data_IF_595290168634
#
_entry.id   IF_595290168634
#
_cell.length_a   1.000
_cell.length_b   1.000
_cell.length_c   1.000
_cell.angle_alpha   90.00
_cell.angle_beta   90.00
_cell.angle_gamma   90.00
#
_symmetry.space_group_name_H-M   'P 1'
#
loop_
_entity.id
_entity.type
_entity.pdbx_description
1 polymer ?
#
# COMPACT_ATOMS: atom_id res chain seq x y z
N UNK A 1 9.53 17.31 24.80
CA UNK A 1 8.79 16.50 23.85
C UNK A 1 8.12 15.94 24.09
N UNK A 2 7.00 15.35 25.03
CA UNK A 2 6.25 14.90 25.41
C UNK A 2 4.49 15.75 25.14
N UNK A 3 4.83 17.01 26.06
CA UNK A 3 4.09 17.56 25.65
C UNK A 3 3.36 18.17 24.42
N UNK A 4 4.21 17.75 23.42
CA UNK A 4 4.32 18.52 21.39
C UNK A 4 3.25 16.92 21.15
N UNK A 5 3.88 15.90 21.39
CA UNK A 5 3.08 14.71 21.72
C UNK A 5 1.94 14.44 21.99
N UNK A 6 1.56 14.47 23.23
CA UNK A 6 0.03 14.48 23.29
C UNK A 6 -0.06 15.77 23.17
N UNK A 7 -0.47 16.86 22.37
CA UNK A 7 -1.30 18.06 21.83
C UNK A 7 -1.61 17.43 19.86
N UNK A 8 -0.37 16.84 19.45
CA UNK A 8 -0.54 15.83 18.08
C UNK A 8 -1.16 15.23 18.19
N UNK A 9 -1.28 13.69 19.14
CA UNK A 9 -1.70 12.72 19.14
C UNK A 9 -4.15 12.98 19.64
N UNK A 10 -4.09 14.00 20.30
CA UNK A 10 -5.24 14.53 20.86
C UNK A 10 -5.81 15.21 19.59
N UNK A 11 -4.97 16.21 18.83
CA UNK A 11 -5.49 16.38 17.59
C UNK A 11 -5.51 15.59 16.08
N UNK A 12 -5.33 14.65 16.35
CA UNK A 12 -5.18 13.67 15.41
C UNK A 12 -6.44 12.89 15.81
N UNK A 13 -6.40 12.14 17.01
CA UNK A 13 -7.93 11.79 17.52
C UNK A 13 -9.02 11.94 17.52
N UNK A 14 -8.95 13.68 17.88
CA UNK A 14 -9.76 14.21 17.71
C UNK A 14 -10.35 14.77 16.03
N UNK A 15 -9.70 14.91 15.07
CA UNK A 15 -9.72 14.99 13.64
C UNK A 15 -10.49 13.66 13.15
N UNK A 16 -9.63 12.59 13.93
CA UNK A 16 -10.44 11.64 13.25
C UNK A 16 -11.67 11.07 13.86
N UNK A 17 -12.56 11.03 14.89
CA UNK A 17 -13.82 10.53 15.89
C UNK A 17 -14.31 11.85 14.89
N UNK A 18 -14.05 13.01 14.53
CA UNK A 18 -15.46 14.02 14.65
C UNK A 18 -14.94 14.21 12.95
N UNK A 19 -14.43 14.08 11.90
CA UNK A 19 -14.32 14.07 10.24
C UNK A 19 -14.25 13.08 9.47
N UNK A 20 -13.04 12.68 10.07
CA UNK A 20 -12.74 11.16 9.25
C UNK A 20 -13.57 9.61 9.88
N UNK A 21 -14.25 9.63 10.55
CA UNK A 21 -15.22 8.89 11.07
C UNK A 21 -16.59 8.56 10.58
N UNK A 22 -17.13 9.69 11.03
CA UNK A 22 -18.17 10.68 10.55
C UNK A 22 -18.22 10.03 9.05
N UNK A 23 -17.67 10.60 8.29
CA UNK A 23 -17.46 10.84 6.84
C UNK A 23 -17.31 9.48 6.40
N UNK A 24 -16.86 8.28 6.68
CA UNK A 24 -16.39 7.44 6.71
C UNK A 24 -18.36 6.04 6.68
N UNK A 25 -18.35 6.40 7.96
CA UNK A 25 -19.53 6.11 8.48
C UNK A 25 -21.03 6.42 7.27
N UNK A 26 -20.82 7.50 6.93
CA UNK A 26 -21.86 7.81 5.91
C UNK A 26 -21.43 7.71 4.52
N UNK A 27 -20.14 7.66 3.99
CA UNK A 27 -19.68 6.63 3.09
C UNK A 27 -20.43 5.18 2.54
N UNK A 28 -20.37 4.46 4.20
CA UNK A 28 -20.68 3.15 3.98
C UNK A 28 -22.25 2.81 3.57
N UNK A 29 -22.91 4.03 4.77
CA UNK A 29 -24.25 3.92 4.33
C UNK A 29 -24.71 3.95 2.88
N UNK A 30 -24.11 4.91 2.34
CA UNK A 30 -24.53 5.08 0.94
C UNK A 30 -24.03 3.87 0.07
N UNK A 31 -22.72 3.47 0.48
CA UNK A 31 -22.38 1.78 -0.20
C UNK A 31 -23.59 0.41 0.12
N UNK A 32 -24.18 0.76 1.31
CA UNK A 32 -25.13 -0.38 1.71
C UNK A 32 -26.67 0.05 0.95
N UNK A 33 -26.55 1.01 1.06
CA UNK A 33 -28.01 1.58 0.08
C UNK A 33 -27.54 1.57 -1.34
N UNK A 34 -26.88 1.27 -1.97
CA UNK A 34 -26.66 1.31 -3.29
C UNK A 34 -26.06 -0.05 -3.70
N UNK A 35 -25.35 -0.91 -3.17
CA UNK A 35 -24.92 -1.82 -3.22
C UNK A 35 -25.51 -3.29 -2.67
N UNK A 36 -25.04 -3.17 -1.17
CA UNK A 36 -25.83 -4.46 -0.86
C UNK A 36 -27.32 -4.48 -0.67
N UNK A 37 -27.91 -3.55 -0.16
CA UNK A 37 -29.28 -3.58 -0.03
C UNK A 37 -29.87 -4.07 -1.26
N UNK A 38 -29.88 -3.71 -2.31
CA UNK A 38 -30.26 -4.18 -3.82
C UNK A 38 -29.60 -5.62 -3.85
N UNK A 39 -28.73 -5.80 -3.19
CA UNK A 39 -28.40 -7.79 -3.48
C UNK A 39 -29.21 -8.47 -2.48
N UNK A 40 -29.53 -7.62 -1.26
CA UNK A 40 -30.06 -8.40 -0.08
C UNK A 40 -32.04 -8.73 -0.60
N UNK A 41 -32.19 -7.55 -1.19
CA UNK A 41 -33.52 -7.61 -1.86
C UNK A 41 -33.66 -8.54 -3.08
N UNK A 42 -32.84 -8.80 -3.82
CA UNK A 42 -32.45 -9.78 -4.76
C UNK A 42 -32.42 -10.96 -4.13
N UNK A 43 -32.37 -11.38 -2.76
CA UNK A 43 -32.34 -12.68 -1.97
C UNK A 43 -30.96 -13.43 -2.36
N UNK A 44 -30.19 -12.62 -2.60
CA UNK A 44 -28.53 -13.04 -2.86
C UNK A 44 -28.20 -13.24 -1.28
N UNK A 45 -27.10 -14.62 -1.32
CA UNK A 45 -26.74 -14.88 -0.22
C UNK A 45 -26.08 -14.68 0.55
N UNK A 46 -25.45 -13.81 1.76
CA UNK A 46 -24.76 -13.32 2.53
C UNK A 46 -23.23 -13.79 2.07
N UNK A 47 -22.86 -14.97 1.77
CA UNK A 47 -21.63 -15.81 1.30
C UNK A 47 -21.11 -15.26 -0.20
N UNK A 48 -22.47 -14.71 -1.00
CA UNK A 48 -22.46 -14.16 -2.29
C UNK A 48 -22.27 -12.62 -2.44
N UNK A 49 -22.53 -12.14 -1.30
CA UNK A 49 -22.23 -10.91 -0.74
C UNK A 49 -21.02 -10.36 -0.67
N UNK A 50 -20.41 -11.21 0.38
CA UNK A 50 -18.78 -10.99 0.70
C UNK A 50 -18.36 -10.93 -0.52
N UNK A 51 -18.25 -12.09 -1.11
CA UNK A 51 -17.69 -12.81 -2.19
C UNK A 51 -17.40 -11.33 -3.30
N UNK A 52 -18.52 -10.48 -3.51
CA UNK A 52 -18.48 -9.57 -4.54
C UNK A 52 -18.31 -8.16 -4.25
N UNK A 53 -17.92 -8.57 -2.80
CA UNK A 53 -16.85 -7.24 -1.70
C UNK A 53 -15.50 -7.22 -2.33
N UNK A 54 -15.10 -8.54 -1.86
CA UNK A 54 -14.05 -9.08 -2.58
C UNK A 54 -13.66 -8.84 -3.77
N UNK A 55 -14.13 -8.96 -4.63
CA UNK A 55 -13.99 -8.68 -6.22
C UNK A 55 -13.86 -6.94 -6.00
N UNK A 56 -15.10 -6.38 -5.28
CA UNK A 56 -15.03 -4.98 -5.42
C UNK A 56 -13.77 -4.27 -5.02
N UNK A 57 -13.51 -4.81 -3.81
CA UNK A 57 -11.72 -4.78 -3.29
C UNK A 57 -10.83 -4.80 -3.85
N UNK A 58 -10.93 -5.66 -4.77
CA UNK A 58 -9.96 -6.30 -6.03
C UNK A 58 -9.76 -5.42 -7.20
N UNK A 59 -10.84 -4.78 -7.46
CA UNK A 59 -10.73 -4.50 -8.58
C UNK A 59 -10.42 -2.71 -8.18
N UNK A 60 -10.90 -2.35 -7.33
CA UNK A 60 -10.20 -0.49 -6.62
C UNK A 60 -8.99 -0.86 -6.17
N UNK A 61 -8.52 -2.09 -6.11
CA UNK A 61 -6.79 -2.31 -5.90
C UNK A 61 -6.33 -2.28 -6.83
N UNK A 62 -6.57 -2.93 -7.97
CA UNK A 62 -6.29 -2.74 -9.47
C UNK A 62 -6.42 -1.11 -9.97
N UNK A 63 -7.41 -1.14 -10.00
CA UNK A 63 -7.39 0.90 -10.55
C UNK A 63 -6.40 2.01 -9.40
N UNK A 64 -6.32 1.63 -8.12
CA UNK A 64 -5.51 2.53 -7.67
C UNK A 64 -3.81 1.96 -7.96
N UNK A 65 -3.75 0.98 -8.28
CA UNK A 65 -2.47 0.76 -8.91
C UNK A 65 -1.96 1.08 -9.96
N UNK A 66 -3.45 1.18 -11.66
CA UNK A 66 -3.21 1.99 -12.45
C UNK A 66 -2.45 3.29 -12.28
N UNK A 67 -3.67 3.92 -11.80
CA UNK A 67 -3.66 5.67 -11.12
C UNK A 67 -2.02 5.76 -10.79
N UNK A 68 -1.66 5.04 -9.59
CA UNK A 68 -0.47 5.71 -8.80
C UNK A 68 0.44 4.99 -9.93
N UNK A 69 0.26 4.60 -11.37
CA UNK A 69 1.45 4.29 -11.99
C UNK A 69 2.71 3.20 -12.03
N UNK A 70 2.14 2.35 -10.82
CA UNK A 70 3.02 1.69 -10.26
C UNK A 70 4.00 0.88 -10.94
N UNK A 71 4.00 0.68 -11.99
CA UNK A 71 4.96 -0.20 -12.84
C UNK A 71 5.82 0.98 -13.57
N UNK A 72 5.52 1.84 -13.91
CA UNK A 72 5.85 3.46 -14.46
C UNK A 72 6.88 3.66 -13.54
N UNK A 73 6.34 4.07 -12.56
CA UNK A 73 7.28 4.49 -11.47
C UNK A 73 8.35 3.95 -11.19
N UNK A 74 8.83 2.18 -11.13
CA UNK A 74 9.47 1.50 -11.01
C UNK A 74 10.18 1.34 -12.27
N UNK A 75 10.17 1.44 -13.32
CA UNK A 75 10.66 1.47 -14.57
C UNK A 75 11.35 2.76 -14.92
N UNK A 76 10.84 3.79 -14.63
CA UNK A 76 11.68 4.90 -13.89
C UNK A 76 12.99 5.12 -13.00
N UNK A 77 12.57 4.69 -11.69
CA UNK A 77 13.65 3.94 -10.99
C UNK A 77 14.70 3.61 -11.41
N UNK A 78 14.33 2.26 -12.24
CA UNK A 78 15.04 1.46 -12.12
C UNK A 78 16.13 1.83 -13.57
N UNK A 79 15.56 2.83 -14.69
CA UNK A 79 16.24 3.33 -15.74
C UNK A 79 17.21 4.67 -14.97
N UNK A 80 16.48 5.39 -14.09
CA UNK A 80 17.28 6.21 -13.73
C UNK A 80 18.80 5.77 -12.60
N UNK A 81 18.30 4.77 -11.66
CA UNK A 81 19.37 4.00 -10.75
C UNK A 81 20.49 3.46 -12.01
N UNK A 82 20.45 2.59 -12.98
CA UNK A 82 21.10 2.09 -13.88
C UNK A 82 22.42 3.21 -14.19
N UNK A 83 21.26 4.40 -14.79
CA UNK A 83 22.42 5.43 -15.30
C UNK A 83 23.20 6.09 -14.61
N UNK A 84 22.44 6.42 -13.20
CA UNK A 84 23.64 6.87 -12.22
C UNK A 84 24.57 6.06 -11.76
N UNK A 85 24.22 4.61 -11.30
CA UNK A 85 25.42 3.68 -11.90
C UNK A 85 26.39 3.96 -12.69
N UNK A 86 26.25 3.77 -14.33
CA UNK A 86 26.64 4.19 -15.00
C UNK A 86 27.64 5.29 -14.97
N UNK A 87 27.27 6.25 -14.69
CA UNK A 87 27.86 7.26 -14.39
C UNK A 87 28.83 7.03 -13.39
N UNK A 88 28.87 7.47 -11.87
CA UNK A 88 29.56 6.92 -11.08
C UNK A 88 30.81 5.61 -11.50
N UNK A 89 30.85 4.72 -12.40
CA UNK A 89 31.56 4.01 -12.37
C UNK A 89 32.26 4.42 -13.67
N UNK A 90 31.76 5.14 -14.57
CA UNK A 90 32.67 5.75 -15.50
C UNK A 90 33.92 6.91 -14.68
N UNK A 91 32.79 7.67 -13.89
CA UNK A 91 33.81 9.00 -12.84
C UNK A 91 34.46 8.22 -12.17
N UNK A 92 35.06 6.81 -11.51
CA UNK A 92 35.69 6.36 -10.40
C UNK A 92 36.23 5.45 -11.61
N UNK A 93 36.50 4.95 -12.76
CA UNK A 93 37.58 4.34 -13.59
C UNK A 93 38.27 5.36 -13.94
N UNK A 94 37.95 6.99 -14.30
CA UNK A 94 38.45 7.97 -14.78
C UNK A 94 39.45 8.49 -14.35
N UNK A 95 39.49 8.64 -12.46
CA UNK A 95 40.20 9.02 -11.32
C UNK A 95 41.74 8.54 -11.44
N UNK A 96 42.75 9.69 -11.45
CA UNK A 96 43.91 9.08 -11.13
C UNK A 96 44.58 8.28 -10.30
N UNK A 97 43.93 8.76 -8.99
CA UNK A 97 44.52 7.86 -8.17
C UNK A 97 43.81 7.14 -7.17
N UNK A 98 44.13 5.91 -6.36
CA UNK A 98 43.62 4.76 -5.90
C UNK A 98 43.00 5.35 -4.27
N UNK A 99 43.47 6.34 -4.15
CA UNK A 99 42.78 7.10 -2.87
C UNK A 99 41.72 7.88 -3.06
N UNK A 100 41.74 8.66 -4.05
CA UNK A 100 40.25 9.39 -5.17
C UNK A 100 39.39 8.04 -5.24
N UNK A 101 39.68 7.10 -5.97
CA UNK A 101 38.75 6.02 -6.24
C UNK A 101 38.43 5.50 -5.11
N UNK A 102 39.08 5.50 -4.01
CA UNK A 102 38.41 4.88 -2.85
C UNK A 102 36.92 6.01 -2.13
N UNK A 103 37.53 6.67 -2.21
CA UNK A 103 36.84 8.01 -1.76
C UNK A 103 35.32 8.50 -2.77
N UNK A 104 35.88 8.06 -4.29
CA UNK A 104 34.27 8.22 -4.87
C UNK A 104 33.37 7.14 -4.92
N UNK A 105 34.33 6.03 -4.78
CA UNK A 105 33.54 4.60 -4.33
C UNK A 105 32.51 4.49 -3.28
N UNK A 106 33.08 5.64 -1.94
CA UNK A 106 32.05 5.45 -1.38
C UNK A 106 31.30 6.46 -1.03
N UNK A 107 31.29 7.49 -1.88
CA UNK A 107 30.36 8.26 -1.93
C UNK A 107 29.20 7.71 -3.00
N UNK A 108 29.22 6.94 -4.00
CA UNK A 108 28.93 6.26 -4.69
C UNK A 108 27.88 5.58 -3.54
N UNK A 109 28.69 4.32 -2.62
CA UNK A 109 27.38 3.40 -2.42
C UNK A 109 26.53 4.51 -1.81
N UNK A 110 27.03 5.38 -1.13
CA UNK A 110 25.96 6.32 0.07
C UNK A 110 25.26 6.88 -0.98
N UNK A 111 25.23 7.69 -2.09
CA UNK A 111 24.55 8.41 -3.07
C UNK A 111 23.08 6.84 -3.79
N UNK A 112 23.75 6.22 -4.01
CA UNK A 112 23.09 4.84 -4.48
C UNK A 112 22.62 4.48 -3.41
N UNK A 113 22.41 4.07 -1.87
CA UNK A 113 21.78 3.65 -0.99
C UNK A 113 20.51 5.20 -1.10
N UNK A 114 21.09 6.09 -0.35
CA UNK A 114 20.12 7.49 -0.47
C UNK A 114 18.98 7.19 -1.44
N UNK A 115 19.02 7.14 -2.81
CA UNK A 115 18.09 6.81 -4.04
C UNK A 115 17.49 5.69 -3.80
N UNK A 116 17.90 4.52 -2.92
CA UNK A 116 17.48 3.36 -2.91
C UNK A 116 16.41 3.58 -2.01
N UNK A 117 16.92 3.63 -0.86
CA UNK A 117 15.74 4.14 0.35
C UNK A 117 14.57 4.88 -0.15
N UNK A 118 15.10 5.65 -0.78
CA UNK A 118 14.10 6.89 -1.19
C UNK A 118 12.62 6.30 -1.82
N UNK A 119 13.19 5.52 -2.77
CA UNK A 119 12.30 4.78 -3.57
C UNK A 119 11.66 3.55 -2.97
N UNK A 120 12.61 3.16 -2.14
CA UNK A 120 11.80 1.93 -1.26
C UNK A 120 10.57 2.47 -0.07
N UNK A 121 10.65 3.93 0.41
CA UNK A 121 9.94 4.36 0.99
C UNK A 121 8.80 4.88 0.21
N UNK A 122 9.09 5.59 -0.97
CA UNK A 122 7.73 5.98 -1.96
C UNK A 122 7.49 4.53 -2.35
N UNK A 123 7.62 3.90 -2.68
CA UNK A 123 7.13 2.46 -2.94
C UNK A 123 6.39 1.93 -1.81
N UNK A 124 6.79 2.16 -0.57
CA UNK A 124 6.04 1.48 0.58
C UNK A 124 4.84 2.53 0.91
N UNK A 125 4.76 3.41 0.55
CA UNK A 125 3.68 4.09 0.48
C UNK A 125 2.56 4.45 -0.50
N UNK A 126 3.34 4.10 -1.64
CA UNK A 126 2.29 3.85 -3.31
C UNK A 126 1.34 2.17 -2.69
N UNK A 127 2.30 1.14 -2.25
CA UNK A 127 1.42 0.35 -1.83
C UNK A 127 0.58 0.10 -0.92
N UNK A 128 0.91 0.71 0.09
CA UNK A 128 -0.14 0.82 1.16
C UNK A 128 -1.20 1.52 0.84
N UNK A 129 -1.15 2.51 -0.17
CA UNK A 129 -2.37 3.38 -0.60
C UNK A 129 -2.97 2.43 -1.86
N UNK A 130 -2.01 1.98 -2.61
CA UNK A 130 -3.17 1.26 -3.51
C UNK A 130 -3.52 -0.39 -3.07
N UNK A 131 -3.02 -0.43 -2.34
CA UNK A 131 -3.20 -2.14 -1.26
C UNK A 131 -4.04 -1.55 0.37
N UNK A 132 -3.34 -1.30 0.97
CA UNK A 132 -4.18 -1.49 2.49
C UNK A 132 -5.70 0.09 2.30
N UNK A 133 -5.53 0.54 1.74
CA UNK A 133 -6.86 1.46 1.61
C UNK A 133 -7.75 1.01 1.17
N UNK A 134 -8.05 0.15 -0.15
CA UNK A 134 -8.96 -0.37 -0.41
C UNK A 134 -10.02 -2.08 0.86
N UNK A 135 -9.00 -2.10 1.83
CA UNK A 135 -8.64 -3.56 2.24
C UNK A 135 -9.18 -2.46 3.86
N UNK A 136 -9.17 -1.54 4.59
CA UNK A 136 -9.34 -0.91 5.56
C UNK A 136 -10.46 -0.15 5.53
N UNK A 137 -10.66 0.30 3.70
CA UNK A 137 -12.11 0.62 3.44
C UNK A 137 -13.40 -0.45 3.64
N UNK A 138 -12.86 -1.44 2.90
CA UNK A 138 -14.07 -2.14 2.84
C UNK A 138 -14.18 -2.93 4.63
N UNK A 139 -12.81 -3.15 4.99
CA UNK A 139 -13.05 -3.84 6.74
C UNK A 139 -14.03 -2.82 7.71
N UNK A 140 -14.11 -1.56 6.98
CA UNK A 140 -15.01 -0.67 8.03
C UNK A 140 -16.36 -0.34 7.48
N UNK A 141 -16.35 -0.70 5.99
CA UNK A 141 -17.81 -0.64 5.70
C UNK A 141 -18.61 -2.18 5.93
N UNK A 142 -17.77 -3.12 5.78
CA UNK A 142 -17.94 -4.33 7.00
C UNK A 142 -18.39 -4.32 7.95
N UNK A 143 -17.66 -3.59 8.84
CA UNK A 143 -18.02 -3.63 10.39
C UNK A 143 -19.18 -2.58 10.60
N UNK A 144 -19.41 -1.92 9.54
CA UNK A 144 -20.84 -0.83 9.93
C UNK A 144 -22.06 -1.31 8.97
N UNK A 145 -21.98 -2.37 8.43
CA UNK A 145 -23.20 -2.91 7.59
C UNK A 145 -23.87 -4.12 7.72
N UNK A 146 -25.10 -3.96 7.35
CA UNK A 146 -26.42 -4.61 7.98
C UNK A 146 -25.88 -5.99 7.55
N UNK A 147 -24.87 -6.45 6.80
CA UNK A 147 -24.02 -8.02 6.42
C UNK A 147 -23.47 -8.38 8.05
N UNK A 148 -22.45 -7.58 8.72
CA UNK A 148 -22.21 -7.63 10.25
C UNK A 148 -23.33 -8.00 11.22
N UNK A 149 -24.19 -7.34 11.02
CA UNK A 149 -25.69 -7.50 12.10
C UNK A 149 -26.22 -8.77 11.69
N UNK A 150 -25.89 -9.40 10.58
CA UNK A 150 -26.96 -10.56 10.35
C UNK A 150 -25.35 -11.88 10.39
N UNK A 151 -24.21 -11.87 10.04
CA UNK A 151 -23.70 -12.84 10.35
C UNK A 151 -22.64 -12.68 11.64
N UNK A 152 -22.31 -11.65 12.58
CA UNK A 152 -22.00 -11.44 13.59
C UNK A 152 -20.39 -11.06 12.74
N UNK A 153 -19.89 -9.76 13.75
CA UNK A 153 -18.97 -8.61 12.92
C UNK A 153 -17.54 -9.64 12.80
N UNK A 154 -17.34 -10.45 13.67
CA UNK A 154 -16.22 -11.56 13.84
C UNK A 154 -15.67 -12.45 12.67
N UNK A 155 -17.34 -12.58 12.21
CA UNK A 155 -17.28 -14.31 10.99
C UNK A 155 -17.18 -13.30 9.50
N UNK A 156 -17.95 -12.39 9.07
CA UNK A 156 -17.68 -11.39 8.27
C UNK A 156 -15.94 -11.21 8.17
N UNK A 157 -15.36 -10.21 8.94
CA UNK A 157 -14.10 -10.23 9.30
C UNK A 157 -13.21 -11.23 8.92
N UNK A 158 -13.56 -12.29 9.52
CA UNK A 158 -12.58 -13.89 9.49
C UNK A 158 -13.23 -14.38 7.94
N UNK A 159 -14.23 -13.80 7.23
CA UNK A 159 -14.68 -14.32 5.88
C UNK A 159 -13.79 -13.58 4.71
N UNK A 160 -13.54 -11.98 5.47
CA UNK A 160 -12.81 -11.04 4.52
C UNK A 160 -11.69 -11.16 4.24
N UNK A 161 -11.07 -11.97 5.70
CA UNK A 161 -9.70 -11.73 5.91
C UNK A 161 -9.07 -12.91 5.49
N UNK A 162 -9.83 -14.23 5.71
CA UNK A 162 -9.19 -15.63 5.53
C UNK A 162 -9.33 -15.87 3.74
N UNK A 163 -10.64 -15.19 3.42
CA UNK A 163 -10.47 -15.43 1.61
C UNK A 163 -9.57 -14.20 1.08
N UNK A 164 -9.44 -12.66 1.60
CA UNK A 164 -9.02 -11.92 0.49
C UNK A 164 -7.44 -11.75 0.94
N UNK A 165 -7.34 -11.23 2.45
CA UNK A 165 -6.88 -10.75 3.05
C UNK A 165 -5.34 -11.63 3.39
N UNK A 166 -5.49 -12.62 3.61
CA UNK A 166 -4.37 -13.83 2.76
C UNK A 166 -3.71 -14.22 1.68
N UNK A 167 -4.71 -14.12 0.86
CA UNK A 167 -4.20 -13.97 -0.73
C UNK A 167 -3.38 -12.71 -0.85
N UNK A 168 -3.42 -11.81 -0.42
CA UNK A 168 -3.31 -10.08 -0.43
C UNK A 168 -1.79 -10.22 0.80
N UNK A 169 -1.91 -10.54 1.41
CA UNK A 169 -1.13 -10.07 2.13
C UNK A 169 0.63 -11.30 1.59
N UNK A 170 0.08 -12.23 1.29
CA UNK A 170 1.16 -13.27 0.27
C UNK A 170 1.48 -12.48 -1.35
N UNK A 171 1.06 -11.58 -1.84
CA UNK A 171 1.54 -11.04 -2.89
C UNK A 171 2.11 -9.65 -2.44
N UNK A 172 1.90 -9.42 -1.46
CA UNK A 172 2.67 -8.09 -0.75
C UNK A 172 4.01 -8.47 -0.30
N UNK A 173 4.14 -9.64 0.30
CA UNK A 173 5.18 -10.30 0.70
C UNK A 173 6.12 -10.88 -0.51
N UNK A 174 5.77 -11.33 -1.29
CA UNK A 174 6.12 -12.00 -2.61
C UNK A 174 6.91 -11.03 -3.79
N UNK A 175 6.07 -10.23 -3.53
CA UNK A 175 6.86 -8.84 -4.68
C UNK A 175 7.64 -8.60 -3.56
N UNK A 176 7.65 -7.92 -2.52
CA UNK A 176 9.00 -7.23 -1.30
C UNK A 176 9.90 -8.54 -1.63
N UNK A 177 9.87 -9.85 -1.50
CA UNK A 177 11.14 -10.91 -1.67
C UNK A 177 11.70 -11.36 -3.38
N UNK A 178 10.78 -10.90 -3.86
CA UNK A 178 11.39 -11.16 -5.52
C UNK A 178 12.37 -9.80 -5.72
N UNK A 179 12.06 -8.87 -5.05
CA UNK A 179 12.52 -7.42 -5.23
C UNK A 179 13.78 -7.23 -4.48
N UNK A 180 13.82 -7.93 -3.28
CA UNK A 180 15.24 -8.31 -2.64
C UNK A 180 16.36 -9.36 -3.07
N UNK A 181 16.16 -10.50 -4.37
CA UNK A 181 16.62 -10.92 -4.67
C UNK A 181 16.99 -10.76 -6.43
N UNK A 182 16.67 -10.01 -6.51
CA UNK A 182 16.98 -8.94 -7.90
C UNK A 182 17.91 -7.85 -7.65
N UNK A 183 17.52 -7.47 -6.24
CA UNK A 183 18.42 -6.03 -5.75
C UNK A 183 19.90 -6.78 -5.38
N UNK A 184 20.04 -8.02 -5.17
CA UNK A 184 21.20 -8.81 -4.79
C UNK A 184 21.88 -9.11 -6.34
N UNK A 185 21.25 -9.60 -7.36
CA UNK A 185 21.97 -9.23 -8.76
C UNK A 185 22.03 -8.40 -9.15
N UNK A 186 22.02 -6.77 -8.76
CA UNK A 186 22.56 -5.76 -9.55
C UNK A 186 23.12 -4.91 -8.02
N UNK A 187 23.83 -5.32 -7.37
CA UNK A 187 24.86 -5.44 -6.48
C UNK A 187 26.45 -5.84 -6.92
#
# INVERSE_FOLDING_TARGET
MTYLHALLNGFLDHLFENVVQPGFVAAAGIMDAIVLNPLQASGVSAAVQVAFLGVLTWFLSFLLCRLLRMDRAREEFYAAFAAEKDTWSAGIAAAPDRALKANLAKLRDNGLDDLYNNFLAGLFARNGAAYLLPVLLCLLWLNHSVLAEQLGREQVLALFLCGYGAAFLCRLFTQTRNHATLVRTLR
#
